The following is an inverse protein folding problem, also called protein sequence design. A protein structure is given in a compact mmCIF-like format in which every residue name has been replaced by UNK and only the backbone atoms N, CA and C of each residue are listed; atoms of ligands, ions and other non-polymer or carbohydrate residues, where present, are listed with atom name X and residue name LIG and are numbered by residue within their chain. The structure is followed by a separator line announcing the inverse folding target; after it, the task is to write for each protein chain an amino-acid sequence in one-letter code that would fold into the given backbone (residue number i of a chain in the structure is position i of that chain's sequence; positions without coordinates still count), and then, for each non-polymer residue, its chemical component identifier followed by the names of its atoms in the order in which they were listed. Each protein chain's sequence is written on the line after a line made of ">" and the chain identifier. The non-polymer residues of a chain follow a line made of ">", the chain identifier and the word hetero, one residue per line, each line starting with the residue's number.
data_IF_115907134118
#
_entry.id   IF_115907134118
#
_cell.length_a   1.000
_cell.length_b   1.000
_cell.length_c   1.000
_cell.angle_alpha   90.00
_cell.angle_beta   90.00
_cell.angle_gamma   90.00
#
_symmetry.space_group_name_H-M   'P 1'
#
loop_
_entity.id
_entity.type
_entity.pdbx_description
1 polymer ?
#
# COMPACT_ATOMS: atom_id res chain seq x y z
N UNK A 1 42.09 42.99 -9.74
CA UNK A 1 43.79 42.98 -10.86
C UNK A 1 43.66 41.51 -11.20
N UNK A 2 42.82 40.98 -12.11
CA UNK A 2 43.31 40.98 -13.75
C UNK A 2 44.38 40.05 -13.46
N UNK A 3 44.87 39.70 -15.11
CA UNK A 3 44.74 38.40 -16.03
C UNK A 3 44.96 37.59 -15.65
N UNK A 4 44.39 36.17 -16.43
CA UNK A 4 43.39 36.11 -17.89
C UNK A 4 45.03 35.47 -18.56
N UNK A 5 45.08 35.24 -19.87
CA UNK A 5 44.58 33.81 -20.63
C UNK A 5 45.16 32.70 -21.13
N UNK A 6 44.96 31.82 -21.09
CA UNK A 6 44.91 30.77 -22.49
C UNK A 6 46.13 30.16 -23.47
N UNK A 7 45.88 29.64 -24.15
CA UNK A 7 45.01 28.64 -24.38
C UNK A 7 45.59 27.40 -25.71
N UNK A 8 45.38 25.99 -25.16
CA UNK A 8 45.38 24.82 -26.85
C UNK A 8 44.83 23.71 -26.60
N UNK A 9 44.48 23.31 -27.38
CA UNK A 9 43.02 22.48 -27.52
C UNK A 9 43.83 21.11 -28.21
N UNK A 10 43.39 19.72 -28.05
CA UNK A 10 43.41 18.43 -28.34
C UNK A 10 43.06 17.71 -27.25
N UNK A 11 42.80 16.17 -27.75
CA UNK A 11 41.44 15.54 -28.39
C UNK A 11 40.74 14.66 -27.42
N UNK A 12 38.99 14.67 -27.68
CA UNK A 12 38.29 13.93 -27.35
C UNK A 12 38.30 12.17 -27.99
N UNK A 13 38.52 10.89 -27.56
CA UNK A 13 38.19 9.77 -28.25
C UNK A 13 36.82 9.69 -27.86
N UNK A 14 35.84 9.34 -28.82
CA UNK A 14 34.53 8.89 -28.75
C UNK A 14 34.72 7.38 -29.16
N UNK A 15 34.24 6.09 -28.84
CA UNK A 15 33.76 5.25 -29.02
C UNK A 15 32.60 4.54 -29.07
N UNK A 16 31.86 4.66 -30.65
CA UNK A 16 30.78 4.38 -30.72
C UNK A 16 30.61 2.92 -31.76
N UNK A 17 29.85 2.28 -31.32
CA UNK A 17 29.74 0.97 -32.19
C UNK A 17 28.97 0.91 -32.91
N UNK A 18 29.08 0.59 -34.46
CA UNK A 18 27.83 0.59 -35.39
C UNK A 18 27.40 -0.82 -35.32
N UNK A 19 26.00 -0.68 -35.14
CA UNK A 19 25.05 -2.41 -35.50
C UNK A 19 24.95 -2.02 -37.17
N UNK A 20 24.98 -3.41 -37.93
CA UNK A 20 24.72 -4.18 -39.33
C UNK A 20 24.00 -5.30 -39.27
N UNK A 21 22.57 -4.59 -40.25
CA UNK A 21 21.43 -5.48 -40.62
C UNK A 21 21.70 -5.58 -42.32
N UNK A 22 21.64 -6.58 -43.17
CA UNK A 22 22.37 -6.87 -44.80
C UNK A 22 20.94 -6.84 -45.41
N UNK A 23 20.71 -5.83 -46.59
CA UNK A 23 19.73 -6.26 -47.39
C UNK A 23 19.06 -7.67 -48.15
N UNK A 24 17.66 -7.23 -48.76
CA UNK A 24 17.39 -6.51 -49.82
C UNK A 24 15.88 -6.32 -50.10
N UNK A 25 16.08 -5.46 -50.99
CA UNK A 25 14.74 -6.10 -51.52
C UNK A 25 14.56 -4.76 -52.90
N UNK A 26 13.68 -5.20 -53.84
CA UNK A 26 13.38 -4.37 -55.33
C UNK A 26 12.32 -3.47 -55.40
N UNK A 27 12.53 -2.90 -56.65
CA UNK A 27 12.23 -1.71 -56.68
C UNK A 27 10.36 -1.21 -57.26
N UNK A 28 10.09 0.21 -56.76
CA UNK A 28 8.83 0.61 -57.04
C UNK A 28 8.04 0.71 -58.69
N UNK A 29 7.25 -0.08 -59.13
CA UNK A 29 5.77 0.92 -60.33
C UNK A 29 4.87 0.95 -59.86
N UNK A 30 4.28 2.08 -60.06
CA UNK A 30 2.83 2.94 -60.31
C UNK A 30 1.76 2.58 -60.91
N UNK A 31 0.39 2.86 -60.78
CA UNK A 31 -0.84 3.37 -61.30
C UNK A 31 -1.74 2.37 -60.99
N UNK A 32 -3.03 2.49 -60.72
CA UNK A 32 -3.66 1.80 -60.88
C UNK A 32 -5.01 2.42 -60.05
N UNK A 33 -6.17 3.11 -60.28
CA UNK A 33 -7.20 3.23 -59.59
C UNK A 33 -8.43 2.06 -59.73
N UNK A 34 -9.28 1.58 -58.62
CA UNK A 34 -9.93 0.96 -58.45
C UNK A 34 -10.69 0.95 -57.25
N UNK A 35 -12.13 1.26 -57.56
CA UNK A 35 -13.44 1.25 -56.43
C UNK A 35 -13.81 0.13 -56.57
N UNK A 36 -13.76 -1.13 -55.39
CA UNK A 36 -14.97 -2.03 -55.20
C UNK A 36 -15.80 -2.18 -53.19
N UNK A 37 -16.61 -1.67 -53.51
CA UNK A 37 -17.27 -1.70 -51.93
C UNK A 37 -17.86 -2.82 -52.24
N UNK A 38 -17.56 -4.10 -51.35
CA UNK A 38 -18.38 -5.46 -51.01
C UNK A 38 -18.45 -5.45 -49.72
N UNK A 39 -19.70 -5.51 -49.08
CA UNK A 39 -19.86 -6.28 -47.51
C UNK A 39 -19.72 -8.19 -47.50
N UNK A 40 -18.68 -7.78 -46.46
CA UNK A 40 -18.07 -9.14 -45.76
C UNK A 40 -19.28 -9.73 -45.18
N UNK A 41 -19.93 -11.18 -45.41
CA UNK A 41 -20.73 -11.42 -45.05
C UNK A 41 -20.20 -12.18 -43.32
N UNK A 42 -21.55 -12.19 -42.15
CA UNK A 42 -20.96 -12.89 -41.42
C UNK A 42 -21.24 -14.45 -41.42
N UNK A 43 -19.96 -14.92 -41.82
CA UNK A 43 -20.59 -16.86 -41.86
C UNK A 43 -20.28 -17.13 -40.14
N UNK A 44 -21.48 -18.31 -40.07
CA UNK A 44 -21.54 -18.67 -39.24
C UNK A 44 -20.13 -19.51 -38.22
N UNK A 45 -20.56 -19.73 -37.12
CA UNK A 45 -19.84 -20.48 -36.14
C UNK A 45 -20.05 -22.46 -36.25
N UNK A 46 -18.80 -22.48 -37.47
CA UNK A 46 -18.71 -24.17 -37.45
C UNK A 46 -18.31 -24.90 -35.97
N UNK A 47 -19.14 -26.34 -36.23
CA UNK A 47 -19.07 -27.19 -34.62
C UNK A 47 -17.67 -27.78 -34.78
N UNK A 48 -16.88 -27.19 -34.70
CA UNK A 48 -15.59 -27.98 -34.96
C UNK A 48 -14.47 -28.90 -34.18
N UNK A 49 -14.95 -28.14 -32.70
CA UNK A 49 -14.28 -28.55 -31.76
C UNK A 49 -14.81 -30.05 -31.31
N UNK A 50 -15.60 -30.48 -31.71
CA UNK A 50 -16.49 -32.22 -31.68
C UNK A 50 -15.69 -32.94 -32.72
N UNK A 51 -15.23 -32.37 -33.73
CA UNK A 51 -14.35 -33.71 -34.82
C UNK A 51 -13.28 -34.26 -34.72
N UNK A 52 -12.21 -32.95 -33.77
CA UNK A 52 -11.13 -33.58 -33.66
C UNK A 52 -10.94 -34.62 -32.43
N UNK A 53 -11.84 -34.53 -32.00
CA UNK A 53 -11.77 -35.82 -30.60
C UNK A 53 -11.50 -37.63 -30.99
N UNK A 54 -12.48 -37.32 -32.68
CA UNK A 54 -12.41 -38.71 -33.16
C UNK A 54 -12.02 -38.83 -34.19
N UNK A 55 -10.64 -38.26 -34.68
CA UNK A 55 -9.92 -38.26 -35.98
C UNK A 55 -8.99 -39.15 -35.22
N UNK A 56 -8.28 -39.37 -33.86
CA UNK A 56 -7.62 -39.69 -33.34
C UNK A 56 -8.01 -41.54 -32.83
N UNK A 57 -9.32 -41.82 -32.75
CA UNK A 57 -9.98 -43.03 -32.64
C UNK A 57 -9.07 -44.12 -33.38
N UNK A 58 -8.25 -44.26 -34.79
CA UNK A 58 -7.58 -45.38 -35.67
C UNK A 58 -6.19 -44.52 -35.59
N UNK A 59 -5.48 -43.37 -34.78
CA UNK A 59 -4.51 -42.60 -34.52
C UNK A 59 -3.67 -43.03 -33.89
N UNK A 60 -2.48 -42.26 -33.61
CA UNK A 60 -1.16 -42.63 -32.94
C UNK A 60 -1.35 -42.88 -31.68
N UNK A 61 -2.33 -41.56 -31.15
CA UNK A 61 -2.70 -41.91 -29.73
C UNK A 61 -4.01 -42.79 -29.25
N UNK A 62 -4.38 -43.78 -29.47
CA UNK A 62 -5.24 -44.80 -29.19
C UNK A 62 -5.62 -44.68 -27.90
N UNK A 63 -6.76 -44.87 -26.93
CA UNK A 63 -7.19 -44.24 -25.65
C UNK A 63 -6.38 -44.97 -24.83
N UNK A 64 -6.00 -46.47 -25.11
CA UNK A 64 -5.13 -47.11 -23.77
C UNK A 64 -3.92 -47.14 -24.29
N UNK A 65 -3.35 -46.17 -25.47
CA UNK A 65 -2.03 -45.57 -25.54
C UNK A 65 -1.80 -44.49 -24.61
N UNK A 66 -2.82 -43.49 -24.64
CA UNK A 66 -2.95 -41.92 -23.95
C UNK A 66 -3.40 -42.59 -22.63
N UNK A 67 -4.23 -43.07 -21.92
CA UNK A 67 -3.90 -43.62 -20.71
C UNK A 67 -2.87 -43.52 -20.44
N UNK A 68 -1.74 -44.78 -20.84
CA UNK A 68 -0.47 -45.05 -20.87
C UNK A 68 0.42 -44.02 -20.57
N UNK A 69 -0.04 -42.87 -21.52
CA UNK A 69 1.16 -42.24 -21.30
C UNK A 69 0.87 -41.36 -20.08
N UNK A 70 -0.65 -40.79 -19.86
CA UNK A 70 -0.69 -39.77 -18.65
C UNK A 70 -0.12 -40.38 -17.50
N UNK A 71 -0.27 -41.92 -17.14
CA UNK A 71 0.76 -42.44 -16.26
C UNK A 71 2.35 -42.57 -16.32
N UNK A 72 2.48 -42.60 -17.63
CA UNK A 72 4.73 -42.04 -17.48
C UNK A 72 4.61 -41.01 -17.17
N UNK A 73 3.73 -40.26 -17.67
CA UNK A 73 4.07 -38.53 -17.24
C UNK A 73 4.07 -38.30 -15.70
N UNK A 74 3.17 -38.95 -15.03
CA UNK A 74 3.12 -39.47 -13.06
C UNK A 74 4.69 -39.92 -12.56
N UNK A 75 4.92 -41.44 -13.36
CA UNK A 75 5.96 -41.60 -12.38
C UNK A 75 7.30 -40.97 -13.25
N UNK A 76 7.36 -40.51 -14.17
CA UNK A 76 8.25 -39.61 -14.62
C UNK A 76 8.16 -38.18 -14.80
N UNK A 77 8.61 -37.68 -13.93
CA UNK A 77 8.11 -35.40 -13.93
C UNK A 77 9.15 -34.88 -14.87
N UNK A 78 8.68 -33.75 -15.09
CA UNK A 78 9.54 -33.03 -15.73
C UNK A 78 11.04 -32.85 -15.29
N UNK A 79 12.03 -33.67 -15.19
CA UNK A 79 13.12 -33.60 -14.57
C UNK A 79 14.01 -32.54 -15.97
N UNK A 80 14.63 -31.70 -15.05
CA UNK A 80 14.97 -30.68 -16.28
C UNK A 80 16.95 -30.80 -16.96
N UNK A 81 17.79 -29.90 -16.95
CA UNK A 81 19.41 -30.71 -17.28
C UNK A 81 20.05 -31.65 -16.66
N UNK A 82 19.27 -32.84 -16.32
CA UNK A 82 19.92 -34.45 -15.49
C UNK A 82 19.48 -35.45 -16.14
N UNK A 83 19.78 -36.02 -16.30
CA UNK A 83 19.60 -37.86 -16.90
C UNK A 83 19.36 -38.77 -16.21
N UNK A 84 18.68 -39.66 -16.13
CA UNK A 84 18.01 -40.69 -14.57
C UNK A 84 19.15 -41.45 -15.91
N UNK A 85 20.04 -42.04 -15.14
CA UNK A 85 21.05 -43.76 -15.15
C UNK A 85 20.14 -45.02 -14.59
N UNK A 86 19.92 -45.73 -15.15
CA UNK A 86 19.42 -46.55 -14.92
C UNK A 86 20.37 -47.83 -14.81
N UNK A 87 20.71 -48.68 -14.01
CA UNK A 87 22.39 -49.50 -13.83
C UNK A 87 22.42 -51.14 -14.83
N UNK A 88 21.48 -51.32 -14.97
CA UNK A 88 21.28 -52.99 -14.94
C UNK A 88 21.99 -53.24 -16.71
N UNK A 89 22.32 -52.58 -17.64
CA UNK A 89 21.89 -52.89 -18.98
C UNK A 89 22.82 -51.69 -19.61
N UNK A 90 23.91 -50.50 -18.73
CA UNK A 90 24.60 -49.89 -19.26
C UNK A 90 24.38 -48.51 -20.40
N UNK A 91 22.68 -48.52 -21.43
CA UNK A 91 22.77 -47.97 -21.72
C UNK A 91 21.50 -46.52 -20.89
N UNK A 92 22.34 -45.55 -21.25
CA UNK A 92 21.50 -43.87 -20.97
C UNK A 92 20.26 -44.11 -21.56
N UNK A 93 19.14 -43.50 -20.39
CA UNK A 93 17.87 -43.68 -21.29
C UNK A 93 17.39 -42.40 -20.99
N UNK A 94 16.68 -41.23 -21.58
CA UNK A 94 15.94 -40.03 -21.47
C UNK A 94 14.59 -40.52 -20.91
N UNK A 95 13.91 -39.39 -20.46
CA UNK A 95 12.74 -39.48 -20.05
C UNK A 95 11.71 -39.70 -21.01
N UNK A 96 12.09 -38.96 -21.73
CA UNK A 96 10.83 -39.77 -23.21
C UNK A 96 10.82 -41.42 -23.96
N UNK A 97 12.18 -41.30 -23.63
CA UNK A 97 12.53 -43.08 -23.98
C UNK A 97 12.02 -44.04 -22.47
N UNK A 98 11.98 -43.56 -21.81
CA UNK A 98 11.20 -44.44 -20.36
C UNK A 98 9.91 -44.38 -20.39
N UNK A 99 9.10 -43.29 -21.44
CA UNK A 99 8.05 -42.84 -21.12
C UNK A 99 7.41 -43.90 -22.12
N UNK A 100 8.05 -43.78 -23.69
CA UNK A 100 8.04 -45.04 -24.94
C UNK A 100 8.66 -46.12 -24.64
N UNK A 101 9.08 -46.79 -23.26
CA UNK A 101 9.16 -48.13 -22.74
C UNK A 101 8.12 -48.27 -21.66
N UNK A 102 7.50 -47.62 -21.59
CA UNK A 102 6.61 -47.67 -20.23
C UNK A 102 5.43 -48.14 -21.13
N UNK A 103 4.52 -47.37 -22.22
CA UNK A 103 3.99 -47.67 -23.04
C UNK A 103 3.57 -48.39 -23.83
N UNK A 104 4.57 -49.06 -24.19
CA UNK A 104 5.29 -50.38 -24.99
C UNK A 104 4.68 -51.62 -23.72
N UNK A 105 5.68 -51.53 -22.74
CA UNK A 105 5.15 -52.34 -21.84
C UNK A 105 3.98 -52.36 -20.85
N UNK A 106 3.18 -51.38 -21.01
CA UNK A 106 1.50 -51.47 -20.93
C UNK A 106 0.52 -52.34 -21.59
N UNK A 107 0.57 -51.30 -22.84
CA UNK A 107 -0.04 -51.71 -23.84
C UNK A 107 0.13 -52.25 -25.07
N UNK A 108 1.63 -53.30 -25.60
CA UNK A 108 2.39 -53.45 -26.37
C UNK A 108 2.52 -53.38 -27.80
N UNK A 109 1.85 -51.83 -27.78
CA UNK A 109 1.58 -51.52 -28.55
C UNK A 109 3.20 -49.97 -28.80
N UNK A 110 4.48 -50.32 -29.56
CA UNK A 110 6.04 -49.76 -29.66
C UNK A 110 5.07 -47.92 -29.93
N UNK A 111 5.88 -47.15 -29.27
CA UNK A 111 5.57 -45.38 -29.68
C UNK A 111 7.30 -45.31 -29.45
N UNK A 112 7.49 -44.17 -30.33
CA UNK A 112 9.03 -43.54 -30.40
C UNK A 112 9.04 -42.78 -29.39
N UNK A 113 10.50 -42.04 -28.90
CA UNK A 113 10.61 -40.80 -28.27
C UNK A 113 10.77 -39.60 -29.16
N UNK A 114 10.35 -39.87 -30.52
CA UNK A 114 9.90 -38.66 -31.46
C UNK A 114 8.80 -38.42 -30.98
N UNK A 115 7.62 -39.28 -31.56
CA UNK A 115 5.98 -39.29 -31.23
C UNK A 115 5.93 -38.63 -29.82
N UNK A 116 6.69 -39.52 -28.95
CA UNK A 116 6.30 -39.00 -27.40
C UNK A 116 6.71 -37.62 -27.07
N UNK A 117 7.90 -36.96 -28.27
CA UNK A 117 8.28 -35.62 -27.90
C UNK A 117 7.16 -35.11 -28.65
N UNK A 118 6.72 -34.99 -30.07
CA UNK A 118 6.25 -34.34 -30.54
C UNK A 118 4.41 -34.31 -29.98
N UNK A 119 4.10 -35.45 -29.05
CA UNK A 119 2.92 -35.31 -28.68
C UNK A 119 2.74 -34.37 -27.26
N UNK A 120 4.03 -34.64 -26.47
CA UNK A 120 4.01 -33.00 -25.36
C UNK A 120 4.35 -31.46 -26.05
N UNK A 121 4.85 -31.74 -26.93
CA UNK A 121 4.70 -30.37 -27.89
C UNK A 121 3.19 -30.01 -28.15
N UNK A 122 2.94 -30.80 -28.89
CA UNK A 122 1.14 -30.26 -29.02
C UNK A 122 -0.02 -30.41 -28.10
N UNK A 123 0.38 -31.43 -27.25
CA UNK A 123 -0.22 -30.72 -25.61
C UNK A 123 0.24 -29.76 -24.98
N UNK A 124 1.23 -29.15 -25.27
CA UNK A 124 1.64 -27.78 -24.70
C UNK A 124 1.53 -26.57 -25.13
N UNK A 125 1.74 -26.88 -27.06
CA UNK A 125 1.06 -25.79 -27.52
C UNK A 125 -0.48 -25.40 -27.85
N UNK A 126 -1.09 -26.51 -26.89
CA UNK A 126 -2.70 -26.32 -26.91
C UNK A 126 -2.96 -25.32 -25.84
N UNK A 127 -2.44 -25.74 -24.67
CA UNK A 127 -2.34 -25.23 -23.37
C UNK A 127 -2.15 -23.58 -23.36
N UNK A 128 -1.20 -23.32 -24.40
CA UNK A 128 -0.36 -21.84 -24.37
C UNK A 128 -1.46 -20.99 -25.38
N UNK A 129 -2.37 -22.00 -26.29
CA UNK A 129 -3.39 -21.22 -27.45
C UNK A 129 -4.56 -20.91 -26.18
N UNK A 130 -4.77 -21.66 -25.40
CA UNK A 130 -5.91 -21.59 -24.39
C UNK A 130 -6.09 -21.12 -23.62
N UNK A 131 -4.59 -20.81 -22.79
CA UNK A 131 -3.81 -19.17 -22.22
C UNK A 131 -4.01 -17.73 -23.07
N UNK A 132 -3.89 -17.87 -24.18
CA UNK A 132 -3.46 -16.94 -24.85
C UNK A 132 -5.39 -16.45 -25.51
N UNK A 133 -6.02 -17.55 -25.86
CA UNK A 133 -7.49 -16.96 -25.43
C UNK A 133 -8.20 -16.31 -24.60
N UNK A 134 -7.95 -16.85 -23.52
CA UNK A 134 -8.50 -16.37 -22.33
C UNK A 134 -7.62 -14.64 -22.04
N UNK A 135 -6.68 -14.96 -22.17
CA UNK A 135 -5.79 -13.66 -22.18
C UNK A 135 -6.63 -12.64 -22.89
N UNK A 136 -7.04 -12.77 -24.71
CA UNK A 136 -7.40 -11.58 -24.70
C UNK A 136 -8.88 -11.22 -24.77
N UNK A 137 -9.91 -12.37 -24.37
CA UNK A 137 -11.05 -12.28 -23.71
C UNK A 137 -11.33 -11.51 -22.49
N UNK A 138 -10.45 -11.29 -21.85
CA UNK A 138 -10.29 -10.83 -20.67
C UNK A 138 -9.67 -8.97 -20.88
N UNK A 139 -8.78 -9.52 -21.54
CA UNK A 139 -8.01 -8.04 -22.04
C UNK A 139 -9.24 -7.10 -22.36
N UNK A 140 -10.20 -7.13 -23.30
CA UNK A 140 -11.18 -5.98 -23.85
C UNK A 140 -12.24 -5.77 -22.28
N UNK A 141 -12.71 -6.92 -21.77
CA UNK A 141 -13.57 -7.01 -20.47
C UNK A 141 -12.45 -5.95 -19.24
N UNK A 142 -10.84 -6.30 -19.17
CA UNK A 142 -10.22 -5.65 -17.88
C UNK A 142 -9.99 -4.52 -18.22
N UNK A 143 -9.79 -3.87 -19.20
CA UNK A 143 -9.49 -2.18 -19.84
C UNK A 143 -10.83 -1.58 -19.33
N UNK A 144 -12.44 -1.96 -19.87
CA UNK A 144 -13.84 -1.42 -19.19
C UNK A 144 -13.53 -1.58 -17.87
N UNK A 145 -13.26 -2.72 -17.31
CA UNK A 145 -13.42 -2.17 -15.75
C UNK A 145 -12.41 -1.93 -15.05
N UNK A 146 -11.30 -1.49 -16.03
CA UNK A 146 -10.23 -0.63 -15.18
C UNK A 146 -10.65 0.48 -15.34
N UNK A 147 -11.16 0.96 -16.41
CA UNK A 147 -11.75 2.53 -16.53
C UNK A 147 -13.00 2.85 -15.46
N UNK A 148 -13.77 1.83 -14.95
CA UNK A 148 -14.80 2.11 -13.98
C UNK A 148 -14.39 1.86 -12.75
N UNK A 149 -13.34 0.90 -12.26
CA UNK A 149 -12.57 0.90 -11.03
C UNK A 149 -11.43 2.36 -10.48
N UNK A 150 -11.07 2.62 -11.59
CA UNK A 150 -10.16 4.19 -11.40
C UNK A 150 -11.00 5.27 -11.14
N UNK A 151 -12.37 5.03 -11.65
CA UNK A 151 -12.93 6.87 -11.22
C UNK A 151 -13.61 6.10 -10.40
N UNK A 152 -14.16 5.27 -9.23
CA UNK A 152 -14.64 4.69 -7.96
C UNK A 152 -13.72 5.12 -7.00
N UNK A 153 -14.82 6.03 -5.93
CA UNK A 153 -14.03 6.33 -4.61
C UNK A 153 -13.81 4.64 -3.72
N UNK A 154 -13.39 4.75 -3.12
CA UNK A 154 -12.76 3.39 -2.03
C UNK A 154 -14.34 3.51 -1.39
N UNK A 155 -14.96 4.55 -1.05
CA UNK A 155 -16.71 4.54 -0.44
C UNK A 155 -17.73 4.12 -1.49
N UNK A 156 -17.51 3.91 -2.67
CA UNK A 156 -18.48 3.20 -4.18
C UNK A 156 -17.97 2.13 -4.08
N UNK A 157 -16.76 1.65 -4.01
CA UNK A 157 -16.16 0.17 -4.02
C UNK A 157 -16.22 -0.60 -2.75
N UNK A 158 -16.56 0.19 -1.31
CA UNK A 158 -17.07 -0.77 -0.03
C UNK A 158 -18.81 -0.62 -0.61
N UNK A 159 -19.42 0.09 -0.80
CA UNK A 159 -21.16 0.34 -1.04
C UNK A 159 -21.28 -0.75 -2.16
N UNK A 160 -20.95 -0.78 -3.11
CA UNK A 160 -21.14 -2.01 -4.27
C UNK A 160 -21.54 -3.26 -4.37
N UNK A 161 -21.22 -3.78 -3.23
CA UNK A 161 -21.57 -4.88 -2.68
C UNK A 161 -23.02 -5.27 -1.93
N UNK A 162 -23.56 -4.05 -1.68
CA UNK A 162 -24.69 -4.16 -0.58
C UNK A 162 -25.97 -3.79 -1.43
N UNK A 163 -26.25 -4.57 -2.67
CA UNK A 163 -27.15 -4.31 -3.57
C UNK A 163 -28.08 -5.65 -4.15
N UNK A 164 -27.76 -6.82 -3.45
CA UNK A 164 -28.30 -8.26 -3.86
C UNK A 164 -28.95 -8.61 -2.99
N UNK A 165 -29.37 -8.60 -1.78
CA UNK A 165 -30.33 -8.76 -1.27
C UNK A 165 -31.69 -8.05 -0.81
N UNK A 166 -33.10 -7.86 -1.39
CA UNK A 166 -34.37 -8.01 -0.64
C UNK A 166 -34.76 -7.36 -1.94
N UNK A 167 -35.66 -8.34 -2.56
CA UNK A 167 -37.39 -8.41 -3.28
C UNK A 167 -38.27 -9.05 -2.15
N UNK A 168 -39.30 -7.80 -1.99
CA UNK A 168 -40.84 -7.96 -1.84
C UNK A 168 -41.38 -6.96 -1.26
N UNK A 169 -42.60 -6.61 -1.76
CA UNK A 169 -43.25 -5.28 -2.01
C UNK A 169 -43.35 -4.34 -1.21
N UNK A 170 -44.13 -2.83 -1.20
CA UNK A 170 -44.71 -2.11 -0.06
C UNK A 170 -46.31 -2.24 0.08
N UNK A 171 -46.83 -2.46 0.66
CA UNK A 171 -48.16 -1.95 0.76
C UNK A 171 -48.38 -1.60 2.65
N UNK A 172 -49.49 -1.42 3.72
CA UNK A 172 -50.51 -0.28 2.95
C UNK A 172 -50.57 0.27 4.71
N UNK A 173 -50.37 1.50 4.18
CA UNK A 173 -51.72 2.42 5.17
C UNK A 173 -51.62 3.86 4.69
N UNK A 174 -52.34 4.43 4.40
CA UNK A 174 -52.38 6.54 4.36
C UNK A 174 -52.82 6.86 5.45
N UNK A 175 -53.15 8.42 5.02
CA UNK A 175 -52.82 9.35 6.05
C UNK A 175 -54.01 10.51 7.08
N UNK A 176 -53.52 11.17 7.88
CA UNK A 176 -53.79 12.31 8.00
C UNK A 176 -52.88 13.56 7.88
N UNK A 177 -53.03 14.87 7.30
CA UNK A 177 -52.60 15.68 7.72
C UNK A 177 -52.84 16.86 9.13
N UNK A 178 -52.34 17.80 9.61
CA UNK A 178 -52.48 18.95 9.10
C UNK A 178 -52.00 20.42 9.58
N UNK A 179 -51.77 21.15 8.55
CA UNK A 179 -51.30 23.26 9.63
C UNK A 179 -50.16 22.97 10.27
N UNK A 180 -49.87 24.84 9.37
CA UNK A 180 -48.66 25.23 9.90
C UNK A 180 -49.18 26.85 10.32
N UNK A 181 -48.22 27.56 11.33
CA UNK A 181 -47.95 28.94 11.46
C UNK A 181 -47.62 28.88 12.44
N UNK A 182 -46.60 30.32 12.39
CA UNK A 182 -46.07 31.30 13.05
C UNK A 182 -47.15 32.38 13.54
N UNK A 183 -46.46 33.72 14.84
CA UNK A 183 -45.05 33.73 14.88
C UNK A 183 -45.25 34.40 16.21
N UNK A 184 -44.01 35.39 16.74
CA UNK A 184 -43.66 36.97 17.41
C UNK A 184 -43.99 37.09 18.97
N UNK A 185 -42.59 37.00 19.31
CA UNK A 185 -42.39 38.58 20.31
C UNK A 185 -42.69 38.78 21.83
N UNK A 186 -41.85 39.03 23.09
CA UNK A 186 -41.15 39.68 23.72
C UNK A 186 -42.11 39.95 25.22
N UNK A 187 -41.94 40.97 26.16
CA UNK A 187 -40.56 41.05 26.45
C UNK A 187 -40.20 41.47 28.23
N UNK A 188 -38.53 41.32 28.51
CA UNK A 188 -38.39 42.29 29.68
C UNK A 188 -37.77 42.16 30.81
N UNK A 189 -36.80 42.43 30.95
CA UNK A 189 -35.64 42.95 32.26
C UNK A 189 -34.14 42.39 32.62
N UNK A 190 -34.02 43.63 32.82
CA UNK A 190 -32.44 44.20 32.99
C UNK A 190 -31.78 44.53 34.12
N UNK A 191 -30.65 43.98 34.87
CA UNK A 191 -30.00 44.09 35.79
C UNK A 191 -28.41 43.66 35.59
N UNK A 192 -27.22 44.20 36.24
CA UNK A 192 -26.49 45.52 36.85
C UNK A 192 -25.39 45.46 35.92
N UNK A 193 -24.97 46.37 35.62
CA UNK A 193 -23.21 47.30 35.21
C UNK A 193 -23.10 48.54 35.63
N UNK A 194 -22.11 49.29 35.63
CA UNK A 194 -20.70 48.52 35.92
C UNK A 194 -19.82 49.36 36.40
N UNK A 195 -18.75 49.28 36.99
CA UNK A 195 -17.31 50.43 36.89
C UNK A 195 -15.64 50.68 37.43
N UNK A 196 -15.10 50.86 36.86
CA UNK A 196 -13.82 51.62 37.43
C UNK A 196 -12.66 51.22 38.39
N UNK A 197 -11.09 51.66 38.31
CA UNK A 197 -10.24 51.42 38.25
C UNK A 197 -9.26 51.58 39.19
N UNK A 198 -8.23 52.28 39.48
CA UNK A 198 -6.90 51.07 39.65
C UNK A 198 -5.71 51.99 40.64
N UNK A 199 -4.91 50.80 41.43
CA UNK A 199 -4.48 51.25 42.49
C UNK A 199 -2.80 50.41 42.56
N UNK A 200 -1.68 51.08 41.79
CA UNK A 200 -0.35 51.21 42.85
C UNK A 200 0.27 50.15 43.59
N UNK A 201 1.07 49.41 43.63
CA UNK A 201 2.53 49.18 43.78
C UNK A 201 2.58 48.63 45.38
N UNK A 202 3.24 47.75 45.82
CA UNK A 202 4.64 47.62 46.38
C UNK A 202 5.52 46.41 46.42
N UNK A 203 6.83 46.44 46.41
CA UNK A 203 7.49 45.34 45.95
C UNK A 203 8.21 45.17 47.54
N UNK A 204 8.51 43.63 47.67
CA UNK A 204 9.41 42.92 49.11
C UNK A 204 9.46 41.15 49.04
N UNK A 205 10.71 41.34 48.36
CA UNK A 205 11.04 40.10 48.90
C UNK A 205 13.21 40.75 49.19
N UNK A 206 13.99 40.38 49.77
CA UNK A 206 13.99 38.52 50.46
C UNK A 206 14.30 38.55 51.80
N UNK A 207 14.00 37.52 52.41
CA UNK A 207 15.06 36.82 53.58
C UNK A 207 14.93 35.57 53.18
N UNK A 208 15.75 34.61 54.39
CA UNK A 208 17.58 34.57 54.41
C UNK A 208 17.87 33.14 54.72
N UNK A 209 18.82 33.21 54.07
CA UNK A 209 20.03 31.82 54.37
C UNK A 209 21.00 31.86 55.41
N UNK A 210 21.45 31.67 56.25
CA UNK A 210 22.89 31.85 57.16
C UNK A 210 23.99 30.94 56.93
N UNK A 211 24.90 32.57 56.53
CA UNK A 211 25.92 32.31 56.21
C UNK A 211 27.19 31.54 57.32
N UNK A 212 28.22 31.16 56.32
CA UNK A 212 29.91 30.97 57.08
C UNK A 212 30.71 31.12 56.02
N UNK A 213 31.77 31.88 56.57
CA UNK A 213 32.67 32.50 56.52
C UNK A 213 33.93 31.65 55.69
N UNK A 214 35.08 32.06 54.49
CA UNK A 214 35.00 33.90 54.26
C UNK A 214 36.32 33.45 53.90
N UNK A 215 36.01 34.64 53.33
CA UNK A 215 37.71 35.83 52.23
C UNK A 215 38.54 35.00 51.70
N UNK A 216 39.41 36.24 51.10
CA UNK A 216 39.61 35.79 49.25
C UNK A 216 41.04 35.58 48.58
N UNK A 217 40.86 35.12 47.02
CA UNK A 217 41.99 36.11 46.08
C UNK A 217 41.65 35.83 44.63
N UNK A 218 42.20 36.87 43.91
CA UNK A 218 42.63 36.52 42.15
C UNK A 218 41.30 35.82 41.41
N UNK A 219 41.37 36.90 40.45
CA UNK A 219 40.30 36.23 39.28
C UNK A 219 41.36 34.86 38.38
N UNK A 220 40.43 33.90 37.67
CA UNK A 220 40.60 33.75 36.44
C UNK A 220 39.41 33.43 36.07
N UNK A 221 39.35 34.14 34.39
CA UNK A 221 38.40 33.91 33.54
C UNK A 221 38.22 32.97 32.77
N UNK A 222 37.77 31.80 33.74
CA UNK A 222 37.85 30.41 32.69
C UNK A 222 36.21 30.60 32.00
N UNK A 223 35.95 30.96 30.66
CA UNK A 223 34.93 30.74 30.29
C UNK A 223 34.09 29.28 30.36
N UNK A 224 32.86 28.85 31.03
CA UNK A 224 31.90 27.87 30.50
C UNK A 224 32.04 27.61 29.13
N UNK A 225 32.63 26.55 28.72
CA UNK A 225 31.92 25.74 27.50
C UNK A 225 31.33 24.90 27.93
N UNK A 226 29.81 25.21 27.84
CA UNK A 226 28.69 24.88 27.93
C UNK A 226 28.47 23.70 26.66
N UNK A 227 29.37 22.50 27.19
CA UNK A 227 29.29 21.60 25.97
C UNK A 227 28.15 20.86 25.80
N UNK A 228 27.05 21.60 24.80
CA UNK A 228 26.09 21.11 24.13
C UNK A 228 26.31 19.51 24.09
N UNK A 229 24.94 18.90 24.87
CA UNK A 229 24.68 17.89 24.77
C UNK A 229 24.26 17.76 23.62
N UNK A 230 24.63 16.55 22.85
CA UNK A 230 24.14 16.29 21.63
C UNK A 230 22.84 15.65 21.24
N UNK A 231 22.10 16.20 20.43
CA UNK A 231 20.58 16.09 20.11
C UNK A 231 20.30 15.01 20.19
N UNK A 232 19.11 14.30 20.61
CA UNK A 232 18.76 13.05 20.51
C UNK A 232 19.07 11.89 19.54
N UNK A 233 19.08 11.01 19.18
CA UNK A 233 19.22 10.25 18.24
C UNK A 233 18.07 9.89 17.02
N UNK A 234 17.07 10.31 17.87
CA UNK A 234 15.62 10.03 17.09
C UNK A 234 15.63 11.42 16.10
N UNK A 235 16.41 13.10 16.60
CA UNK A 235 15.89 14.20 16.18
C UNK A 235 16.32 13.90 14.50
N UNK A 236 15.58 14.72 14.06
CA UNK A 236 15.47 14.54 12.36
C UNK A 236 15.68 13.42 11.85
N UNK A 237 15.40 11.77 12.49
CA UNK A 237 15.48 10.38 12.09
C UNK A 237 14.23 9.56 12.41
N UNK A 238 13.37 10.49 13.11
CA UNK A 238 12.20 10.07 13.38
C UNK A 238 11.08 10.62 13.63
N UNK A 239 10.10 10.20 13.57
CA UNK A 239 8.33 10.65 13.27
C UNK A 239 8.12 11.48 14.98
N UNK A 240 9.15 13.20 15.10
CA UNK A 240 9.12 13.63 16.69
C UNK A 240 9.22 15.11 16.15
N UNK A 241 8.63 15.52 17.19
CA UNK A 241 8.83 16.93 17.36
C UNK A 241 9.43 17.41 18.62
N UNK A 242 10.08 18.39 19.65
CA UNK A 242 10.23 18.69 20.91
C UNK A 242 9.58 17.89 21.95
N UNK A 243 7.87 18.29 21.31
CA UNK A 243 7.03 17.93 22.49
C UNK A 243 7.14 16.10 22.24
N UNK A 244 6.55 15.82 21.57
CA UNK A 244 6.00 14.36 21.41
C UNK A 244 6.75 13.59 20.26
N UNK A 245 7.17 12.49 20.23
CA UNK A 245 7.91 11.35 19.39
C UNK A 245 6.94 10.42 19.26
N UNK A 246 6.11 9.45 17.66
CA UNK A 246 6.14 8.35 17.64
C UNK A 246 6.78 7.34 17.63
N UNK A 247 6.44 6.42 18.75
CA UNK A 247 7.46 5.28 18.96
C UNK A 247 7.27 3.91 18.39
N UNK A 248 5.59 3.48 18.38
CA UNK A 248 5.03 2.64 17.45
C UNK A 248 3.99 3.40 16.51
N UNK A 249 3.80 2.56 15.38
CA UNK A 249 2.26 2.41 14.81
C UNK A 249 2.52 1.48 14.29
N UNK A 250 1.62 0.50 14.37
CA UNK A 250 1.30 -0.91 13.89
C UNK A 250 -0.37 -1.22 13.53
N UNK A 251 -0.66 -1.51 12.32
CA UNK A 251 -1.91 -1.90 12.01
C UNK A 251 -1.91 -3.63 11.50
N UNK A 252 -2.85 -3.78 12.05
CA UNK A 252 -2.57 -5.66 11.97
C UNK A 252 -3.83 -6.51 12.18
N UNK A 253 -4.07 -7.63 11.29
CA UNK A 253 -5.14 -8.97 12.16
C UNK A 253 -4.73 -9.46 12.92
N UNK A 254 -5.72 -9.45 13.82
CA UNK A 254 -5.14 -10.79 14.83
C UNK A 254 -6.18 -12.21 14.35
N UNK A 255 -5.78 -13.47 14.54
CA UNK A 255 -6.59 -14.52 14.64
C UNK A 255 -6.40 -15.26 16.01
N UNK A 256 -7.55 -15.67 16.84
CA UNK A 256 -7.15 -16.69 17.94
C UNK A 256 -7.87 -17.80 17.39
N UNK A 257 -7.02 -19.04 16.94
CA UNK A 257 -7.17 -20.02 16.93
C UNK A 257 -7.40 -20.97 18.16
N UNK A 258 -6.60 -20.82 19.53
CA UNK A 258 -6.77 -21.68 20.42
C UNK A 258 -6.26 -20.64 21.55
N UNK A 259 -6.47 -21.59 22.84
CA UNK A 259 -6.37 -20.03 23.88
C UNK A 259 -4.86 -19.32 24.03
N UNK A 260 -3.94 -20.09 23.26
CA UNK A 260 -2.37 -19.62 23.69
C UNK A 260 -1.44 -19.39 22.37
N UNK A 261 -2.74 -19.37 20.98
CA UNK A 261 -2.14 -19.17 20.08
C UNK A 261 -2.32 -18.51 19.07
N UNK A 262 -1.93 -17.19 19.02
CA UNK A 262 -2.72 -15.72 18.41
C UNK A 262 -1.95 -15.85 17.12
N UNK A 263 -1.98 -15.70 15.88
CA UNK A 263 -1.74 -15.60 14.64
C UNK A 263 -1.80 -14.07 14.37
N UNK A 264 -1.02 -12.97 14.84
CA UNK A 264 -0.90 -11.65 14.22
C UNK A 264 -0.02 -11.60 12.75
N UNK A 265 -0.72 -11.16 12.26
CA UNK A 265 -0.45 -9.84 11.01
C UNK A 265 -0.29 -8.90 10.66
N UNK A 266 1.11 -8.18 10.50
CA UNK A 266 0.98 -6.75 10.05
C UNK A 266 0.80 -6.43 8.91
N UNK A 267 -0.26 -5.55 8.83
CA UNK A 267 -0.10 -4.63 7.31
C UNK A 267 0.72 -4.04 7.28
N UNK A 268 0.74 -2.92 8.74
CA UNK A 268 1.90 -2.15 8.24
C UNK A 268 2.65 -1.82 10.08
N UNK A 269 3.74 -1.50 10.15
CA UNK A 269 4.49 -1.31 11.01
C UNK A 269 5.27 -0.49 10.73
N UNK A 270 5.75 0.60 11.74
CA UNK A 270 6.55 1.60 12.39
C UNK A 270 6.82 1.03 13.40
N UNK A 271 8.33 1.14 13.91
CA UNK A 271 8.62 0.73 15.09
C UNK A 271 10.18 1.03 15.27
N UNK A 272 11.35 0.62 16.15
CA UNK A 272 12.41 0.55 16.18
C UNK A 272 12.97 1.64 17.02
N UNK A 273 14.08 1.54 17.72
CA UNK A 273 14.84 2.41 18.14
C UNK A 273 15.62 3.51 17.30
N UNK A 274 15.17 4.42 17.18
CA UNK A 274 16.00 5.39 15.80
C UNK A 274 17.54 5.78 16.53
N UNK A 275 18.66 5.51 15.80
CA UNK A 275 20.30 5.47 16.12
C UNK A 275 20.98 7.00 15.39
N UNK A 276 22.30 7.20 15.66
CA UNK A 276 23.15 8.19 15.26
C UNK A 276 23.47 7.78 13.61
N UNK A 277 22.87 6.02 13.24
CA UNK A 277 23.50 5.64 12.23
C UNK A 277 22.45 5.84 10.91
N UNK A 278 21.10 6.51 11.25
CA UNK A 278 19.89 6.29 10.62
C UNK A 278 20.63 7.94 9.99
N UNK A 279 20.06 7.31 8.64
CA UNK A 279 19.71 9.00 7.77
C UNK A 279 18.92 9.87 8.24
N UNK A 280 19.38 11.11 7.80
CA UNK A 280 18.49 12.06 8.26
C UNK A 280 17.37 11.68 7.04
N UNK A 281 15.84 12.17 7.71
CA UNK A 281 14.42 12.64 7.31
C UNK A 281 14.67 13.00 5.94
N UNK A 282 14.01 12.38 4.40
CA UNK A 282 14.59 13.34 3.32
C UNK A 282 12.94 14.10 3.40
N UNK A 283 13.08 15.53 2.61
CA UNK A 283 11.93 16.43 2.58
C UNK A 283 11.14 16.31 1.09
N UNK A 284 9.55 16.57 1.91
CA UNK A 284 8.86 16.44 0.53
C UNK A 284 8.51 17.54 0.40
N UNK A 285 8.09 18.36 -0.60
CA UNK A 285 7.28 19.66 -0.47
C UNK A 285 5.58 19.25 -0.27
N UNK A 286 4.86 19.79 0.82
CA UNK A 286 3.74 19.35 1.19
C UNK A 286 2.36 19.87 0.26
N UNK A 287 3.04 20.58 -1.25
CA UNK A 287 2.23 21.43 -2.29
C UNK A 287 1.59 20.03 -3.20
N UNK A 288 2.65 19.13 -2.99
CA UNK A 288 2.73 17.90 -4.19
C UNK A 288 1.43 16.73 -3.69
N UNK A 289 0.96 17.04 -2.44
CA UNK A 289 0.22 16.01 -2.07
C UNK A 289 -1.18 16.51 -1.68
N UNK A 290 -1.69 17.99 -1.74
CA UNK A 290 -2.48 18.86 -0.90
C UNK A 290 -3.98 17.91 -1.90
N UNK A 291 -3.99 17.84 -3.12
CA UNK A 291 -5.03 16.70 -3.41
C UNK A 291 -5.28 16.03 -3.44
N UNK A 292 -4.49 14.93 -2.34
CA UNK A 292 -4.76 13.38 -1.57
C UNK A 292 -5.34 13.50 -0.30
N UNK A 293 -5.51 14.78 0.20
CA UNK A 293 -5.82 14.95 1.83
C UNK A 293 -6.75 16.32 1.88
N UNK A 294 -7.57 16.28 2.83
CA UNK A 294 -8.89 17.29 2.96
C UNK A 294 -8.82 19.06 2.75
N UNK A 295 -9.22 19.58 2.10
CA UNK A 295 -8.47 20.73 1.41
C UNK A 295 -9.42 21.92 2.77
N UNK A 296 -11.03 21.42 2.93
CA UNK A 296 -11.84 22.42 3.93
C UNK A 296 -11.12 22.18 5.33
N UNK A 297 -11.91 23.01 6.03
CA UNK A 297 -11.51 23.37 7.38
C UNK A 297 -11.11 22.15 8.54
N UNK A 298 -10.21 21.98 9.25
CA UNK A 298 -9.15 20.68 9.40
C UNK A 298 -8.78 20.17 8.37
N UNK A 299 -8.07 20.60 7.55
CA UNK A 299 -7.22 20.43 6.42
C UNK A 299 -6.29 19.93 6.27
N UNK A 300 -5.06 19.22 5.79
CA UNK A 300 -4.04 19.30 5.46
C UNK A 300 -2.82 20.46 5.57
N UNK A 301 -4.04 21.23 4.72
CA UNK A 301 -3.13 22.81 4.06
C UNK A 301 -3.76 23.88 5.45
N UNK A 302 -4.78 23.78 6.49
CA UNK A 302 -4.80 24.50 6.99
C UNK A 302 -4.23 24.51 8.14
N UNK A 303 -3.82 23.52 8.45
CA UNK A 303 -2.93 22.59 9.58
C UNK A 303 -1.72 23.02 9.57
N UNK A 304 -1.23 22.97 7.84
CA UNK A 304 0.01 23.16 8.12
C UNK A 304 0.64 24.98 7.76
N UNK A 305 -0.53 25.65 7.72
CA UNK A 305 -0.53 26.77 7.26
C UNK A 305 -0.22 26.97 8.89
N UNK A 306 -1.10 26.92 9.95
CA UNK A 306 -1.19 26.97 11.24
C UNK A 306 0.05 26.42 12.08
N UNK A 307 0.46 25.30 11.45
CA UNK A 307 1.84 24.84 11.95
C UNK A 307 1.87 24.56 13.71
N UNK A 308 2.97 23.81 14.26
CA UNK A 308 4.49 24.10 13.74
C UNK A 308 4.53 23.53 12.95
N UNK A 309 5.50 23.88 11.70
CA UNK A 309 5.44 22.92 10.66
C UNK A 309 6.77 22.02 10.54
N UNK A 310 7.10 22.30 11.67
CA UNK A 310 8.66 20.71 12.51
C UNK A 310 7.21 19.91 12.60
N UNK A 311 6.10 19.89 13.09
CA UNK A 311 5.53 18.52 13.00
C UNK A 311 4.98 17.62 12.26
N UNK A 312 4.93 18.20 10.80
CA UNK A 312 4.46 17.60 10.07
C UNK A 312 5.36 16.68 8.73
N UNK A 313 4.89 15.40 8.75
CA UNK A 313 5.16 13.86 8.19
C UNK A 313 4.60 13.23 6.84
N UNK A 314 5.39 13.03 6.31
CA UNK A 314 4.48 12.19 5.12
C UNK A 314 5.32 10.88 5.30
N UNK A 315 4.43 9.54 5.68
CA UNK A 315 4.72 8.19 5.62
C UNK A 315 3.87 7.09 4.57
N UNK A 316 5.16 6.94 3.44
CA UNK A 316 5.29 5.90 2.35
C UNK A 316 5.11 4.77 2.86
N UNK A 317 3.85 3.93 2.63
CA UNK A 317 3.99 2.39 2.73
C UNK A 317 3.58 1.59 2.09
N UNK A 318 4.06 0.40 2.26
CA UNK A 318 4.23 -0.97 1.52
C UNK A 318 3.56 -1.84 2.23
N UNK A 319 2.19 -1.86 2.00
CA UNK A 319 1.56 -2.58 2.69
C UNK A 319 1.45 -4.16 2.35
N UNK A 320 1.27 -5.36 3.62
CA UNK A 320 1.96 -6.48 3.95
C UNK A 320 0.19 -6.79 3.19
N UNK A 321 -0.69 -7.38 2.16
CA UNK A 321 -1.41 -7.74 2.15
C UNK A 321 -1.53 -9.61 1.94
N UNK A 322 -0.07 -10.11 1.91
CA UNK A 322 0.43 -11.90 1.94
C UNK A 322 -0.41 -12.85 3.14
N UNK A 323 -0.95 -12.33 3.91
CA UNK A 323 -1.97 -13.13 5.24
C UNK A 323 -2.30 -14.62 4.87
N UNK A 324 -1.48 -15.79 5.22
CA UNK A 324 -2.05 -16.87 5.09
C UNK A 324 -3.25 -17.44 6.19
N UNK A 325 -4.32 -16.51 7.06
CA UNK A 325 -5.05 -16.64 7.95
C UNK A 325 -6.29 -16.86 6.43
N UNK A 326 -6.78 -18.15 6.43
CA UNK A 326 -7.94 -18.54 5.36
C UNK A 326 -9.24 -18.52 5.71
N UNK A 327 -9.69 -18.31 6.92
CA UNK A 327 -10.43 -18.11 7.65
C UNK A 327 -10.49 -16.59 8.24
N UNK A 328 -11.13 -15.62 7.69
CA UNK A 328 -11.35 -14.16 7.72
C UNK A 328 -12.36 -14.02 9.18
N UNK A 329 -13.19 -15.30 9.32
CA UNK A 329 -14.38 -14.80 10.27
C UNK A 329 -14.31 -15.12 11.46
N UNK A 330 -14.13 -13.92 12.61
CA UNK A 330 -13.63 -13.86 13.98
C UNK A 330 -12.59 -12.93 14.13
N UNK A 331 -11.73 -12.94 12.57
CA UNK A 331 -10.64 -12.06 12.57
C UNK A 331 -10.85 -10.91 13.52
N UNK A 332 -10.11 -10.12 14.54
CA UNK A 332 -9.82 -8.83 15.00
C UNK A 332 -9.14 -8.08 14.17
N UNK A 333 -9.52 -6.84 13.78
CA UNK A 333 -8.82 -6.32 12.39
C UNK A 333 -8.52 -4.85 13.85
N UNK A 334 -6.86 -4.41 14.09
CA UNK A 334 -6.62 -3.19 14.70
C UNK A 334 -5.43 -2.33 14.25
N UNK A 335 -5.41 -1.36 15.58
CA UNK A 335 -4.88 0.01 15.47
C UNK A 335 -3.83 -0.19 16.76
N UNK A 336 -2.35 -0.29 16.79
CA UNK A 336 -1.86 0.27 18.37
C UNK A 336 -0.95 1.39 17.85
N UNK A 337 -0.57 2.15 18.52
CA UNK A 337 0.03 3.51 18.79
C UNK A 337 0.48 4.01 20.01
N UNK A 338 1.87 4.07 19.80
CA UNK A 338 2.65 5.06 20.87
C UNK A 338 3.65 6.10 20.51
N UNK A 339 3.36 6.82 21.89
CA UNK A 339 3.79 8.03 21.89
C UNK A 339 4.72 8.52 23.08
N UNK A 340 5.45 9.51 23.13
CA UNK A 340 6.45 9.90 24.21
C UNK A 340 6.33 11.11 24.21
N UNK A 341 6.90 11.69 25.35
CA UNK A 341 6.69 13.17 25.52
C UNK A 341 7.60 13.14 26.90
N UNK A 342 8.26 14.76 26.98
CA UNK A 342 8.87 15.29 27.92
C UNK A 342 7.59 15.78 29.01
N UNK A 343 6.70 16.30 28.38
CA UNK A 343 5.61 16.84 29.27
C UNK A 343 4.35 16.24 29.60
N UNK A 344 3.65 16.16 30.64
CA UNK A 344 2.83 15.93 31.07
C UNK A 344 1.40 16.64 30.82
N UNK A 345 0.63 15.65 29.05
CA UNK A 345 -0.16 16.60 28.61
C UNK A 345 -1.69 15.88 28.19
N UNK A 346 -2.76 16.37 28.11
CA UNK A 346 -3.65 15.06 27.78
C UNK A 346 -3.64 15.32 25.99
N UNK A 347 -3.57 14.06 25.10
CA UNK A 347 -3.64 13.98 23.76
C UNK A 347 -4.72 13.59 23.25
N UNK A 348 -5.39 14.59 22.04
CA UNK A 348 -6.51 13.71 21.15
C UNK A 348 -5.70 13.51 19.84
N UNK A 349 -6.22 12.02 19.81
CA UNK A 349 -5.75 11.40 18.24
C UNK A 349 -6.68 11.55 17.04
N UNK A 350 -6.97 12.65 16.48
CA UNK A 350 -7.65 11.97 15.01
C UNK A 350 -7.01 11.75 13.87
N UNK A 351 -7.64 10.69 13.36
CA UNK A 351 -7.38 9.60 12.26
C UNK A 351 -8.82 9.99 11.27
N UNK A 352 -8.37 10.62 10.12
CA UNK A 352 -8.91 10.51 9.10
C UNK A 352 -8.74 9.73 7.74
N UNK A 353 -9.73 9.00 7.25
CA UNK A 353 -9.68 8.05 6.04
C UNK A 353 -9.86 8.51 5.35
N UNK A 354 -9.19 9.07 4.01
CA UNK A 354 -9.68 10.08 2.77
C UNK A 354 -9.36 8.78 1.48
N UNK A 355 -10.39 9.74 0.85
CA UNK A 355 -10.61 8.61 -0.55
C UNK A 355 -10.65 10.00 -1.70
N UNK A 356 -10.02 10.56 -2.53
CA UNK A 356 -9.65 11.55 -4.03
C UNK A 356 -10.06 12.47 -2.95
N UNK A 357 -9.16 12.93 -1.83
CA UNK A 357 -8.89 14.25 -1.41
C UNK A 357 -10.32 14.37 0.08
N UNK A 358 -11.33 13.38 0.26
CA UNK A 358 -12.32 13.24 0.67
C UNK A 358 -12.07 12.71 1.96
N UNK A 359 -12.29 13.65 3.10
CA UNK A 359 -12.74 12.62 4.13
C UNK A 359 -14.18 11.66 4.22
N UNK A 360 -13.62 10.36 4.63
CA UNK A 360 -14.68 9.22 3.77
C UNK A 360 -15.58 9.07 5.74
N UNK A 361 -14.19 9.09 6.83
CA UNK A 361 -14.12 8.58 8.06
C UNK A 361 -13.83 8.78 9.31
N UNK A 362 -13.68 9.36 10.34
CA UNK A 362 -12.53 10.29 11.03
C UNK A 362 -13.59 9.32 12.66
N UNK A 363 -11.79 8.81 13.12
CA UNK A 363 -12.06 8.29 14.58
C UNK A 363 -11.16 9.62 15.45
N UNK A 364 -11.39 9.71 16.36
CA UNK A 364 -11.23 10.56 17.45
C UNK A 364 -10.91 10.08 18.73
N UNK A 365 -9.34 9.96 19.16
CA UNK A 365 -9.67 9.11 20.62
C UNK A 365 -8.65 10.05 21.26
N UNK A 366 -9.06 9.64 22.76
CA UNK A 366 -8.05 10.95 23.69
C UNK A 366 -7.46 9.92 24.90
N UNK A 367 -6.58 10.57 24.99
CA UNK A 367 -5.43 9.58 25.97
C UNK A 367 -4.63 10.52 26.98
N UNK A 368 -4.24 9.68 27.64
CA UNK A 368 -3.56 10.57 29.37
C UNK A 368 -2.19 10.16 29.48
N UNK A 369 -1.38 10.33 29.75
CA UNK A 369 0.36 10.01 30.05
C UNK A 369 -0.11 9.53 31.13
N UNK A 370 1.13 8.45 30.98
CA UNK A 370 1.42 7.60 32.01
C UNK A 370 2.88 7.87 31.49
N UNK A 371 3.34 7.61 33.63
CA UNK A 371 5.09 8.33 33.37
C UNK A 371 5.67 6.74 34.08
N UNK A 372 6.73 6.55 32.93
CA UNK A 372 7.33 5.25 32.46
C UNK A 372 8.90 5.68 32.07
N UNK A 373 9.88 5.43 33.10
CA UNK A 373 10.70 5.23 32.67
C UNK A 373 11.56 6.95 32.25
N UNK A 374 10.94 7.80 33.17
CA UNK A 374 11.67 9.25 33.21
C UNK A 374 10.66 10.11 31.81
N UNK A 375 9.76 9.68 31.06
CA UNK A 375 8.69 10.00 30.02
C UNK A 375 7.44 9.80 30.21
N UNK A 376 6.64 10.62 29.75
CA UNK A 376 5.43 10.50 29.45
C UNK A 376 4.78 9.67 28.66
N UNK A 377 4.48 8.65 28.53
CA UNK A 377 3.87 7.64 27.43
C UNK A 377 2.31 7.82 27.44
N UNK A 378 2.32 7.35 26.10
CA UNK A 378 0.07 7.48 25.57
C UNK A 378 0.28 5.98 24.85
N UNK A 379 -0.56 5.18 25.22
CA UNK A 379 -0.73 4.28 24.37
C UNK A 379 -2.40 3.73 23.90
N UNK A 380 -1.93 3.72 22.57
CA UNK A 380 -3.51 3.80 21.82
C UNK A 380 -3.59 2.13 21.61
N UNK A 381 -4.03 1.08 22.85
CA UNK A 381 -3.49 -0.56 22.01
C UNK A 381 -4.83 -0.97 21.89
N UNK A 382 -4.67 -1.86 21.00
CA UNK A 382 -5.78 -2.91 20.34
C UNK A 382 -6.81 -2.15 20.12
N UNK A 383 -6.61 -0.81 19.20
CA UNK A 383 -8.29 0.17 19.05
C UNK A 383 -7.98 0.10 16.97
N UNK A 384 -9.80 -0.84 17.30
CA UNK A 384 -10.37 -1.33 16.52
C UNK A 384 -10.68 -0.61 15.72
N UNK A 385 -10.19 -1.40 14.41
CA UNK A 385 -11.02 -0.80 12.92
C UNK A 385 -11.99 -0.46 12.46
N UNK A 386 -12.55 0.74 12.18
CA UNK A 386 -13.84 0.75 11.90
C UNK A 386 -14.39 -0.19 10.50
N UNK A 387 -15.51 -0.46 10.87
CA UNK A 387 -16.28 -1.62 9.12
C UNK A 387 -15.53 -1.36 8.05
N UNK A 388 -15.75 0.22 7.62
CA UNK A 388 -15.37 0.58 6.22
C UNK A 388 -13.93 0.37 5.84
N UNK A 389 -12.96 0.39 7.06
CA UNK A 389 -11.40 0.01 7.06
C UNK A 389 -11.29 -1.37 6.64
N UNK A 390 -12.28 -2.37 7.80
CA UNK A 390 -12.15 -3.78 7.76
C UNK A 390 -12.62 -4.55 5.80
N UNK A 391 -13.65 -4.02 5.56
CA UNK A 391 -14.65 -4.18 4.25
C UNK A 391 -13.70 -3.42 3.42
N UNK A 392 -12.52 -2.34 3.50
CA UNK A 392 -11.78 -1.69 2.53
C UNK A 392 -10.45 -2.82 2.09
N UNK A 393 -9.98 -3.29 3.40
CA UNK A 393 -9.19 -3.99 3.12
C UNK A 393 -9.70 -5.81 2.76
N UNK A 394 -10.53 -6.11 2.97
CA UNK A 394 -10.97 -6.99 2.26
C UNK A 394 -11.26 -7.15 0.67
N UNK A 395 -11.98 -6.15 0.44
CA UNK A 395 -12.08 -6.05 -1.15
C UNK A 395 -10.84 -5.52 -2.24
N UNK A 396 -9.64 -4.66 -1.25
CA UNK A 396 -8.37 -5.21 -2.00
C UNK A 396 -7.62 -5.92 -2.20
N UNK A 397 -8.06 -7.03 -0.93
CA UNK A 397 -7.17 -8.27 -1.16
C UNK A 397 -7.48 -9.10 -2.45
N UNK A 398 -9.33 -9.00 -2.78
CA UNK A 398 -9.97 -9.77 -3.49
C UNK A 398 -9.26 -9.52 -5.08
N UNK A 399 -8.66 -8.35 -5.29
CA UNK A 399 -8.20 -8.21 -6.44
C UNK A 399 -7.59 -8.51 -6.95
N UNK A 400 -7.12 -9.61 -8.27
CA UNK A 400 -6.56 -10.20 -8.75
C UNK A 400 -5.16 -10.10 -9.18
N UNK A 401 -4.65 -8.29 -9.18
CA UNK A 401 -3.18 -8.52 -9.22
C UNK A 401 -2.72 -7.18 -9.02
N UNK A 402 -1.83 -6.89 -8.24
CA UNK A 402 -0.59 -6.18 -7.18
C UNK A 402 -1.44 -4.77 -8.02
N UNK A 403 -1.54 -4.42 -9.47
CA UNK A 403 -1.20 -2.93 -10.15
C UNK A 403 -2.69 -2.58 -9.64
N UNK A 404 -3.61 -3.16 -9.98
CA UNK A 404 -4.86 -3.15 -9.07
C UNK A 404 -5.46 -2.62 -8.23
N UNK A 405 -4.41 -3.15 -7.27
CA UNK A 405 -4.58 -2.80 -6.13
C UNK A 405 -3.92 -1.09 -5.90
N UNK A 406 -2.69 -0.90 -6.60
CA UNK A 406 -1.94 0.23 -6.19
C UNK A 406 -3.01 1.47 -6.50
N UNK A 407 -3.40 0.87 -8.13
CA UNK A 407 -4.39 2.49 -8.84
C UNK A 407 -5.71 2.11 -7.62
N UNK A 408 -6.06 1.26 -6.76
CA UNK A 408 -7.19 1.55 -5.53
C UNK A 408 -6.33 2.93 -4.40
N UNK A 409 -4.89 1.88 -4.22
CA UNK A 409 -4.52 3.26 -2.66
C UNK A 409 -3.95 4.28 -2.96
N UNK A 410 -3.73 4.43 -4.66
CA UNK A 410 -3.50 5.82 -5.24
C UNK A 410 -4.40 7.03 -4.76
N UNK A 411 -5.53 7.06 -4.53
CA UNK A 411 -6.40 7.61 -3.98
C UNK A 411 -6.72 7.60 -2.14
N UNK A 412 -6.27 6.64 -1.89
CA UNK A 412 -6.80 6.33 -0.64
C UNK A 412 -5.46 6.62 0.25
N UNK A 413 -5.77 7.71 1.15
CA UNK A 413 -4.85 8.16 2.60
C UNK A 413 -5.36 8.38 4.26
N UNK A 414 -4.13 8.29 5.00
CA UNK A 414 -4.78 8.77 6.16
C UNK A 414 -4.52 9.57 6.79
N UNK A 415 -5.00 10.79 7.01
CA UNK A 415 -4.46 11.83 8.02
C UNK A 415 -4.62 12.10 9.46
N UNK A 416 -3.34 12.00 10.52
CA UNK A 416 -3.02 11.43 11.49
C UNK A 416 -3.11 12.72 12.15
N UNK A 417 -3.63 13.37 13.22
CA UNK A 417 -3.47 14.85 13.57
C UNK A 417 -3.62 14.68 15.46
N UNK A 418 -2.39 14.40 15.81
CA UNK A 418 -2.41 14.66 17.23
C UNK A 418 -2.51 15.92 18.07
N UNK A 419 -2.86 16.40 18.75
CA UNK A 419 -3.36 17.59 19.38
C UNK A 419 -2.65 17.63 21.21
N UNK A 420 -2.57 18.51 21.57
CA UNK A 420 -3.05 18.71 23.02
C UNK A 420 -4.30 19.23 23.26
N UNK A 421 -5.42 18.77 24.17
CA UNK A 421 -6.68 18.77 24.39
C UNK A 421 -6.82 19.96 24.97
N UNK A 422 -6.02 20.61 25.63
CA UNK A 422 -5.92 22.02 26.41
C UNK A 422 -6.03 23.10 25.38
N UNK A 423 -4.89 22.82 24.77
CA UNK A 423 -4.22 24.22 23.78
C UNK A 423 -4.46 24.13 22.94
N UNK A 424 -5.46 22.84 21.92
CA UNK A 424 -5.70 22.73 20.38
C UNK A 424 -4.34 22.81 19.39
N UNK A 425 -3.04 22.98 20.40
CA UNK A 425 -1.86 22.91 19.48
C UNK A 425 -1.60 21.73 18.73
N UNK A 426 -1.11 21.61 17.92
CA UNK A 426 -0.76 20.41 17.00
C UNK A 426 0.82 19.89 17.67
N UNK A 427 0.59 18.72 17.93
CA UNK A 427 1.88 18.06 18.39
C UNK A 427 2.87 16.92 17.10
N UNK A 428 1.74 16.63 16.88
CA UNK A 428 2.54 15.72 15.46
C UNK A 428 0.96 15.64 14.43
N UNK A 429 1.46 15.93 13.19
CA UNK A 429 0.69 16.05 11.67
C UNK A 429 1.06 14.88 10.65
N UNK A 430 0.83 13.37 10.80
CA UNK A 430 1.32 12.50 9.50
C UNK A 430 0.20 12.29 8.62
N UNK A 431 0.73 12.42 7.37
CA UNK A 431 0.50 11.93 6.49
C UNK A 431 0.53 10.63 5.60
N UNK A 432 -0.44 9.29 5.35
CA UNK A 432 -0.02 8.13 5.01
C UNK A 432 -1.13 8.22 4.02
N UNK A 433 0.33 7.77 2.85
CA UNK A 433 -0.13 7.19 1.44
C UNK A 433 0.95 5.44 1.36
N UNK A 434 -0.08 5.26 0.31
CA UNK A 434 0.05 3.32 0.40
C UNK A 434 0.37 2.92 -0.88
N UNK A 435 1.18 1.86 -0.95
CA UNK A 435 1.29 1.06 -1.81
C UNK A 435 1.08 -0.35 -1.79
N UNK A 436 1.22 -1.70 -2.29
CA UNK A 436 0.95 -3.06 -1.77
C UNK A 436 2.55 -3.37 -2.13
N UNK A 437 2.93 -4.50 -0.83
CA UNK A 437 4.50 -4.74 -0.66
C UNK A 437 4.63 -6.07 -1.93
N UNK A 438 5.79 -5.13 -2.77
CA UNK A 438 6.24 -6.49 -3.43
C UNK A 438 7.02 -7.24 -3.00
N UNK A 439 7.44 -7.62 -1.80
CA UNK A 439 8.57 -8.23 -1.22
C UNK A 439 7.25 -9.24 -0.32
N UNK A 440 8.45 -10.58 -0.22
CA UNK A 440 8.16 -11.58 0.57
C UNK A 440 8.58 -11.54 1.82
N UNK A 441 9.47 -10.42 2.25
CA UNK A 441 9.82 -9.88 3.46
C UNK A 441 9.03 -9.22 4.31
N UNK A 442 7.78 -8.81 3.75
CA UNK A 442 6.28 -8.56 4.42
C UNK A 442 6.70 -7.10 4.55
N UNK A 443 6.05 -5.65 5.43
CA UNK A 443 5.56 -4.23 5.06
C UNK A 443 7.18 -3.98 5.53
N UNK A 444 6.32 -2.54 4.44
CA UNK A 444 7.74 -1.57 4.28
C UNK A 444 7.19 0.00 4.56
N UNK A 445 8.05 0.32 4.87
CA UNK A 445 7.85 2.15 4.96
C UNK A 445 8.81 3.02 4.59
N UNK A 446 8.67 4.30 4.15
CA UNK A 446 9.89 5.48 4.00
C UNK A 446 8.80 6.58 4.84
N UNK A 447 9.68 7.53 5.58
CA UNK A 447 9.87 8.53 6.14
C UNK A 447 10.15 9.63 5.64
N UNK A 448 9.15 10.94 5.07
CA UNK A 448 9.72 12.43 4.97
C UNK A 448 8.86 13.34 6.38
N UNK A 449 9.93 14.25 5.92
CA UNK A 449 9.43 15.65 6.62
C UNK A 449 8.41 16.09 5.67
N UNK A 450 7.63 16.75 5.89
CA UNK A 450 7.08 17.62 5.03
C UNK A 450 8.05 19.30 5.29
N UNK A 451 7.99 19.79 4.15
CA UNK A 451 8.43 21.10 3.76
C UNK A 451 7.45 22.04 3.05
N UNK A 452 7.92 23.13 2.53
CA UNK A 452 7.17 24.70 1.78
C UNK A 452 8.33 25.45 1.38
N UNK A 453 8.62 24.20 -0.01
CA UNK A 453 9.71 26.12 -0.36
C UNK A 453 9.64 26.92 -1.26
#
# INVERSE_FOLDING_TARGET
>A
MQFARGSAVAAADTISAPWTPTSSGPPPDANGSGSDTKNLDVGEISDDEKDLSAADAEGVWSPDIEQSFQEALTIYPPCGRRKIILSDEGKMYGRNELIARYIKLRTGKTRTRKQVSSHIQVLARRKLREIQAKLKVDHAAKEKALQTMSSMSSAQIVSAGSAIHNKMPPALVGPLALHASTPVSYPGAQFWQPGLQPGTSQDVKPFSQPAYTGKPATAVSSGDMVQAQPPPPWEGRAIATHKLRLVEFSAYMEQQRDQDIYHKHLFVHIGGSATYADPLLEAVDVRQIYDKFPEKKGGLKELYDKGPQAAFFLVKFWADLNTNIQDEAGAFYGVTSQYESNENMTITCSTKVCSFGKQVVEKVETEYARFENGRFVYRISRSPMCEYMINFIHKLKHLPEKYMMNSVLENFTILQVVTNRDTQETLLCTAYVFEVSTSEHGAQHHIYRLIKD
#
